data_IF_103996012427
#
_entry.id   IF_103996012427
#
_cell.length_a   1.000
_cell.length_b   1.000
_cell.length_c   1.000
_cell.angle_alpha   90.00
_cell.angle_beta   90.00
_cell.angle_gamma   90.00
#
_symmetry.space_group_name_H-M   'P 1'
#
loop_
_entity.id
_entity.type
_entity.pdbx_description
1 polymer ?
#
# COMPACT_ATOMS: atom_id res chain seq x y z
N UNK A 1 -25.05 11.30 -29.29
CA UNK A 1 -23.78 10.96 -29.56
C UNK A 1 -23.13 10.70 -30.64
N UNK A 2 -22.72 11.44 -31.60
CA UNK A 2 -22.44 11.50 -33.11
C UNK A 2 -20.95 11.09 -32.32
N UNK A 3 -20.65 9.46 -32.76
CA UNK A 3 -18.96 8.97 -33.24
C UNK A 3 -18.89 9.32 -34.29
N UNK A 4 -17.64 10.18 -34.15
CA UNK A 4 -17.00 10.24 -35.28
C UNK A 4 -15.70 9.47 -35.70
N UNK A 5 -16.57 8.27 -36.83
CA UNK A 5 -16.05 7.31 -37.64
C UNK A 5 -14.84 8.11 -38.31
N UNK A 6 -13.41 7.98 -37.78
CA UNK A 6 -12.34 8.90 -37.77
C UNK A 6 -11.52 7.33 -38.99
N UNK A 7 -11.11 8.06 -40.49
CA UNK A 7 -10.44 6.90 -40.58
C UNK A 7 -8.90 7.57 -41.24
N UNK A 8 -8.03 6.72 -40.11
CA UNK A 8 -6.70 7.25 -40.33
C UNK A 8 -6.22 6.41 -41.47
N UNK A 9 -5.06 7.18 -42.40
CA UNK A 9 -4.52 6.88 -43.75
C UNK A 9 -3.33 6.24 -43.35
N UNK A 10 -2.59 5.20 -44.60
CA UNK A 10 -1.78 5.04 -44.25
C UNK A 10 -0.38 5.37 -43.71
N UNK A 11 -0.48 6.09 -43.80
CA UNK A 11 0.64 7.11 -43.49
C UNK A 11 0.73 7.87 -42.24
N UNK A 12 -0.25 7.45 -41.44
CA UNK A 12 -0.93 8.05 -40.11
C UNK A 12 0.44 7.42 -38.77
N UNK A 13 0.80 8.24 -37.94
CA UNK A 13 2.42 8.08 -37.56
C UNK A 13 1.49 8.88 -35.86
N UNK A 14 2.08 8.49 -34.65
CA UNK A 14 1.94 9.61 -33.71
C UNK A 14 3.20 9.42 -33.05
N UNK A 15 3.83 10.80 -33.23
CA UNK A 15 5.10 10.99 -32.77
C UNK A 15 5.17 12.16 -31.40
N UNK A 16 6.59 11.42 -31.15
CA UNK A 16 6.60 12.06 -29.80
C UNK A 16 8.42 12.56 -29.06
N UNK A 17 8.77 13.36 -28.48
CA UNK A 17 9.83 13.88 -28.03
C UNK A 17 10.24 12.89 -26.63
N UNK A 18 9.72 12.28 -26.32
CA UNK A 18 9.45 11.16 -25.23
C UNK A 18 10.38 9.39 -25.75
N UNK A 19 9.90 9.68 -26.93
CA UNK A 19 10.40 8.52 -27.50
C UNK A 19 9.35 7.95 -28.73
N UNK A 20 9.49 6.74 -29.35
CA UNK A 20 8.64 6.11 -30.64
C UNK A 20 7.22 5.31 -30.33
N UNK A 21 6.22 5.85 -30.82
CA UNK A 21 5.24 4.89 -30.37
C UNK A 21 5.29 3.72 -31.32
N UNK A 22 5.17 2.75 -30.69
CA UNK A 22 5.00 1.47 -31.70
C UNK A 22 3.25 1.08 -32.02
N UNK A 23 2.97 0.76 -33.46
CA UNK A 23 2.18 0.38 -33.50
C UNK A 23 1.53 -1.38 -33.91
N UNK A 24 0.50 -1.69 -33.06
CA UNK A 24 0.23 -2.79 -32.97
C UNK A 24 -1.57 -2.72 -33.79
N UNK A 25 -2.09 -2.85 -34.71
CA UNK A 25 -2.98 -2.86 -35.51
C UNK A 25 -4.00 -1.27 -35.09
N UNK A 26 -3.29 -0.45 -35.09
CA UNK A 26 -4.28 0.47 -35.24
C UNK A 26 -4.10 1.16 -33.44
N UNK A 27 -3.34 0.42 -32.57
CA UNK A 27 -2.98 0.59 -31.28
C UNK A 27 -1.32 1.09 -31.25
N UNK A 28 -1.56 2.51 -31.46
CA UNK A 28 -0.30 3.14 -30.84
C UNK A 28 0.22 3.20 -29.58
N UNK A 29 1.30 2.89 -28.81
CA UNK A 29 1.77 2.56 -27.43
C UNK A 29 2.87 3.09 -27.15
N UNK A 30 3.54 3.71 -26.02
CA UNK A 30 4.61 4.38 -25.88
C UNK A 30 4.99 4.34 -24.84
N UNK A 31 6.00 3.40 -24.15
CA UNK A 31 6.71 3.40 -22.64
C UNK A 31 7.29 4.42 -22.10
N UNK A 32 7.15 5.27 -21.53
CA UNK A 32 8.35 6.55 -21.17
C UNK A 32 8.66 6.54 -19.53
N UNK A 33 9.31 5.39 -19.12
CA UNK A 33 9.72 4.97 -17.73
C UNK A 33 8.92 4.30 -17.21
N UNK A 34 7.78 4.49 -15.91
CA UNK A 34 6.92 3.08 -16.04
C UNK A 34 5.21 3.87 -16.42
N UNK A 35 5.84 5.22 -17.39
CA UNK A 35 3.90 5.67 -17.81
C UNK A 35 4.29 4.82 -19.49
N UNK A 36 2.64 4.30 -19.46
CA UNK A 36 2.35 3.67 -20.81
C UNK A 36 1.28 4.77 -21.61
N UNK A 37 1.74 5.36 -22.82
CA UNK A 37 0.92 6.08 -23.85
C UNK A 37 0.71 5.08 -24.30
N UNK A 38 -1.08 5.40 -24.81
CA UNK A 38 -1.62 4.49 -25.42
C UNK A 38 -2.77 5.98 -26.40
N UNK A 39 -2.25 5.37 -27.67
CA UNK A 39 -2.94 5.92 -28.99
C UNK A 39 -4.20 5.00 -29.50
N UNK A 40 -5.46 5.20 -29.56
CA UNK A 40 -6.47 3.91 -30.35
C UNK A 40 -6.51 4.74 -31.77
N UNK A 41 -6.77 4.22 -32.77
CA UNK A 41 -7.10 4.89 -34.17
C UNK A 41 -8.74 4.18 -34.28
N UNK A 42 -9.57 3.39 -33.38
CA UNK A 42 -10.84 2.43 -33.45
C UNK A 42 -11.79 4.47 -32.63
N UNK A 43 -10.95 4.70 -31.56
CA UNK A 43 -11.82 5.59 -30.94
C UNK A 43 -11.21 7.39 -31.37
N UNK A 44 -10.04 7.31 -31.48
CA UNK A 44 -9.57 8.75 -31.73
C UNK A 44 -8.53 9.18 -30.16
N UNK A 45 -8.76 8.44 -28.87
CA UNK A 45 -8.11 8.95 -28.12
C UNK A 45 -7.05 8.17 -27.49
N UNK A 46 -6.09 9.65 -27.13
CA UNK A 46 -4.81 9.32 -26.64
C UNK A 46 -5.18 9.12 -24.84
N UNK A 47 -4.53 7.96 -24.09
CA UNK A 47 -4.50 7.83 -22.85
C UNK A 47 -3.47 7.70 -22.24
N UNK A 48 -2.95 8.00 -20.90
CA UNK A 48 -1.81 7.51 -20.04
C UNK A 48 -2.29 6.72 -19.12
N UNK A 49 -1.73 5.46 -19.10
CA UNK A 49 -1.46 4.95 -17.67
C UNK A 49 -0.21 5.48 -16.97
N UNK A 50 -0.41 5.86 -16.23
CA UNK A 50 0.80 6.10 -15.29
C UNK A 50 0.68 4.59 -14.63
N UNK A 51 1.98 3.89 -14.24
CA UNK A 51 2.06 3.18 -13.27
C UNK A 51 1.52 4.30 -12.31
N UNK A 52 0.81 3.62 -11.37
CA UNK A 52 1.01 4.65 -10.01
C UNK A 52 2.14 4.43 -9.25
N UNK A 53 2.87 5.47 -9.22
CA UNK A 53 4.27 5.36 -9.19
C UNK A 53 4.56 5.11 -7.54
N UNK A 54 5.17 3.65 -7.49
CA UNK A 54 5.42 3.19 -5.80
C UNK A 54 4.57 4.53 -4.65
N UNK A 55 3.29 4.44 -4.16
CA UNK A 55 3.04 5.09 -3.16
C UNK A 55 4.11 5.21 -1.79
N UNK A 56 4.63 4.07 -1.60
CA UNK A 56 5.50 4.06 -0.20
C UNK A 56 7.06 5.01 -0.97
N UNK A 57 7.42 4.72 -2.33
CA UNK A 57 8.47 5.48 -2.82
C UNK A 57 8.27 6.95 -2.86
N UNK A 58 7.19 7.36 -3.56
CA UNK A 58 6.89 8.55 -3.72
C UNK A 58 6.73 9.40 -2.12
N UNK A 59 5.77 8.79 -1.08
CA UNK A 59 5.53 9.33 0.01
C UNK A 59 7.32 9.26 0.85
N UNK A 60 8.37 8.72 0.60
CA UNK A 60 9.78 8.65 1.41
C UNK A 60 10.57 9.55 0.34
N UNK A 61 10.27 9.73 -0.60
CA UNK A 61 11.58 10.23 -1.73
C UNK A 61 10.79 12.32 -1.92
N UNK A 62 9.70 12.03 -1.23
CA UNK A 62 9.09 13.47 -1.02
C UNK A 62 9.44 14.25 -0.09
N UNK A 63 9.18 13.51 1.22
CA UNK A 63 9.26 13.86 2.61
C UNK A 63 10.73 13.85 2.85
N UNK A 64 11.59 12.98 2.73
CA UNK A 64 13.46 12.08 3.16
C UNK A 64 14.06 12.58 1.82
N UNK A 65 14.51 13.38 1.01
CA UNK A 65 15.15 13.24 -0.22
C UNK A 65 16.39 13.01 0.11
N UNK A 66 16.82 13.19 1.40
CA UNK A 66 18.07 12.89 1.98
C UNK A 66 18.70 11.91 2.54
N UNK A 67 17.28 10.60 2.91
CA UNK A 67 17.58 9.70 3.38
C UNK A 67 18.24 8.24 3.41
N UNK A 68 19.52 8.08 3.89
CA UNK A 68 20.38 6.81 3.78
C UNK A 68 20.18 6.06 3.40
N UNK A 69 19.11 5.66 3.18
CA UNK A 69 18.63 3.89 3.02
C UNK A 69 17.04 4.27 3.20
N UNK A 70 16.33 4.39 1.71
CA UNK A 70 14.91 4.41 1.85
C UNK A 70 13.94 2.69 1.15
N UNK A 71 14.59 1.99 1.70
CA UNK A 71 14.38 0.45 1.10
C UNK A 71 13.30 0.36 2.13
N UNK A 72 11.96 -0.45 1.53
CA UNK A 72 11.18 -0.81 2.26
C UNK A 72 11.55 -1.68 3.44
N UNK A 73 12.21 -2.40 3.35
CA UNK A 73 13.27 -2.92 4.79
C UNK A 73 14.32 -2.20 6.24
N UNK A 74 14.93 -0.91 5.34
CA UNK A 74 15.80 0.29 5.97
C UNK A 74 15.05 0.44 7.01
N UNK A 75 16.23 0.54 8.08
CA UNK A 75 16.11 0.99 9.32
C UNK A 75 16.53 2.39 9.89
N UNK A 76 16.95 3.71 8.60
CA UNK A 76 18.09 4.92 9.01
C UNK A 76 18.12 5.51 10.10
N UNK A 77 16.64 5.20 10.90
CA UNK A 77 17.47 6.19 12.41
C UNK A 77 17.31 4.72 13.28
N UNK A 78 17.57 3.82 13.52
CA UNK A 78 17.69 2.66 14.24
C UNK A 78 16.96 2.39 15.65
N UNK A 79 16.07 2.74 15.14
CA UNK A 79 14.73 2.11 16.31
C UNK A 79 13.98 0.99 16.48
N UNK A 80 14.01 0.08 15.16
CA UNK A 80 14.44 -1.24 15.06
C UNK A 80 12.70 -1.10 14.14
N UNK A 81 12.04 -0.08 13.74
CA UNK A 81 11.00 -0.05 12.65
C UNK A 81 11.13 0.21 11.15
N UNK A 82 10.86 -1.20 10.81
CA UNK A 82 11.38 -1.05 8.91
C UNK A 82 10.67 0.04 8.39
N UNK A 83 10.94 0.86 7.22
CA UNK A 83 10.46 1.92 6.79
C UNK A 83 9.07 1.47 6.04
N UNK A 84 8.80 0.45 5.58
CA UNK A 84 7.33 -0.31 5.62
C UNK A 84 6.63 -0.08 6.44
N UNK A 85 6.68 -0.11 7.51
CA UNK A 85 6.18 0.17 8.48
C UNK A 85 5.66 1.18 9.02
N UNK A 86 7.11 2.02 8.93
CA UNK A 86 6.22 3.61 8.98
C UNK A 86 5.50 4.45 8.07
N UNK A 87 5.62 3.78 6.85
CA UNK A 87 4.51 4.40 5.64
C UNK A 87 3.38 3.82 6.06
N UNK A 88 3.21 2.92 6.88
CA UNK A 88 1.71 2.51 6.95
C UNK A 88 1.06 3.21 8.33
N UNK A 89 2.18 2.90 9.07
CA UNK A 89 1.79 3.29 10.44
C UNK A 89 1.45 4.89 10.57
N UNK A 90 0.26 5.66 10.81
CA UNK A 90 0.42 7.16 10.74
C UNK A 90 1.32 7.63 11.85
N UNK A 91 1.97 8.62 11.43
CA UNK A 91 3.05 9.72 12.01
C UNK A 91 4.53 8.68 11.91
N UNK A 92 4.59 8.18 11.28
CA UNK A 92 6.11 7.56 10.71
C UNK A 92 7.09 8.79 10.28
N UNK A 93 8.32 8.48 10.81
CA UNK A 93 9.32 9.31 10.22
C UNK A 93 10.73 8.74 10.23
N UNK A 94 11.13 8.02 9.12
CA UNK A 94 12.14 7.51 9.33
C UNK A 94 13.74 8.23 9.14
N UNK A 95 13.66 9.84 9.80
CA UNK A 95 14.39 10.02 10.21
C UNK A 95 14.68 10.61 11.69
N UNK A 96 13.56 9.86 12.71
CA UNK A 96 13.43 10.44 13.64
C UNK A 96 13.37 8.98 14.64
N UNK A 97 14.17 8.47 15.36
CA UNK A 97 13.88 6.93 16.30
C UNK A 97 13.46 7.19 17.15
N UNK A 98 11.63 6.46 16.93
CA UNK A 98 11.10 6.72 18.12
C UNK A 98 10.31 5.61 17.86
N UNK A 99 9.48 5.05 18.65
CA UNK A 99 8.77 3.99 19.10
C UNK A 99 7.41 4.00 19.53
N UNK A 100 7.04 5.05 18.95
CA UNK A 100 5.78 6.55 19.41
C UNK A 100 4.52 5.68 18.51
N UNK A 101 4.47 5.14 17.52
CA UNK A 101 3.81 4.88 16.23
C UNK A 101 3.39 3.52 16.48
N UNK A 102 4.38 2.84 17.16
CA UNK A 102 4.08 1.11 17.42
C UNK A 102 2.48 0.55 18.10
N UNK A 103 1.65 -0.27 17.40
CA UNK A 103 0.65 -0.75 17.95
C UNK A 103 0.91 -0.68 19.15
N UNK A 104 -0.62 -0.60 19.96
CA UNK A 104 -0.97 -0.60 21.35
C UNK A 104 -1.41 -2.08 21.62
N UNK A 105 -1.76 -3.05 22.80
CA UNK A 105 -2.45 -3.21 23.34
C UNK A 105 -3.57 -3.36 24.70
N UNK A 106 -4.11 -3.56 24.53
CA UNK A 106 -4.77 -3.90 26.23
C UNK A 106 -5.50 -4.94 26.32
N UNK A 107 -4.74 -6.13 26.81
CA UNK A 107 -5.15 -7.18 27.51
C UNK A 107 -6.00 -7.20 28.90
N UNK A 108 -6.76 -6.21 29.68
CA UNK A 108 -6.94 -6.35 30.92
C UNK A 108 -7.95 -7.00 30.88
N UNK A 109 -8.96 -7.49 29.92
CA UNK A 109 -10.19 -7.68 29.86
C UNK A 109 -10.56 -9.05 29.32
N UNK A 110 -11.23 -9.75 28.98
CA UNK A 110 -11.64 -11.19 28.36
C UNK A 110 -10.99 -10.98 27.32
N UNK A 111 -10.66 -10.41 26.62
CA UNK A 111 -9.91 -10.00 24.99
C UNK A 111 -8.64 -9.39 25.08
N UNK A 112 -8.20 -9.25 23.77
CA UNK A 112 -6.94 -9.07 23.41
C UNK A 112 -7.02 -8.55 22.18
N UNK A 113 -7.21 -6.66 22.60
CA UNK A 113 -7.32 -5.91 21.46
C UNK A 113 -6.38 -4.71 21.45
N UNK A 114 -5.92 -5.26 19.96
CA UNK A 114 -4.56 -4.70 19.01
C UNK A 114 -4.94 -3.50 18.75
N UNK A 115 -4.33 -2.32 18.92
CA UNK A 115 -5.26 -1.60 18.32
C UNK A 115 -3.76 -0.05 17.62
N UNK A 116 -4.20 0.43 16.75
CA UNK A 116 -2.66 1.30 15.65
C UNK A 116 -3.74 1.97 14.91
N UNK A 117 -3.22 3.26 14.09
CA UNK A 117 -3.82 4.03 13.37
C UNK A 117 -2.72 3.69 11.70
N UNK A 118 -3.31 3.74 11.00
CA UNK A 118 -2.91 3.68 9.32
C UNK A 118 -2.98 4.71 8.37
N UNK A 119 -2.34 4.61 7.87
CA UNK A 119 -2.55 5.82 6.86
C UNK A 119 -3.34 5.04 5.09
N UNK A 120 -4.76 5.21 4.77
CA UNK A 120 -5.56 4.85 4.42
C UNK A 120 -4.53 4.30 2.53
N UNK A 121 -4.22 5.06 2.13
CA UNK A 121 -3.46 4.94 0.70
C UNK A 121 -2.31 3.58 0.98
N UNK A 122 -1.89 3.54 2.00
CA UNK A 122 -0.85 2.34 2.18
C UNK A 122 -1.57 1.16 1.81
N UNK A 123 -2.71 1.19 2.12
CA UNK A 123 -3.83 0.00 1.42
C UNK A 123 -3.67 -0.64 0.28
N UNK A 124 -3.00 -0.01 -0.98
CA UNK A 124 -2.94 -0.02 -2.32
C UNK A 124 -1.92 -0.74 -2.59
N UNK A 125 -0.75 -0.69 -2.16
CA UNK A 125 0.71 -0.78 -2.52
C UNK A 125 1.01 -2.16 -1.34
N UNK A 126 0.60 -2.35 -0.01
CA UNK A 126 0.98 -3.05 1.29
C UNK A 126 -0.35 -4.08 1.00
N UNK A 127 0.34 -5.20 1.48
CA UNK A 127 -0.36 -6.63 2.02
C UNK A 127 -0.09 -5.93 3.70
N UNK A 128 -1.46 -5.95 4.35
CA UNK A 128 -1.60 -6.01 6.07
C UNK A 128 -2.10 -7.21 6.49
N UNK A 129 -1.50 -8.09 7.40
CA UNK A 129 -1.97 -8.66 8.13
C UNK A 129 -2.08 -8.87 9.24
N UNK A 130 -2.65 -9.04 10.58
CA UNK A 130 -2.48 -9.38 12.09
C UNK A 130 -2.04 -10.82 11.92
N UNK A 131 -0.99 -10.92 12.46
CA UNK A 131 -0.96 -12.32 13.08
C UNK A 131 -1.17 -12.22 14.57
N UNK A 132 -1.48 -13.99 15.16
CA UNK A 132 -1.50 -14.12 16.30
C UNK A 132 -1.68 -15.39 16.35
N UNK A 133 -1.05 -15.78 17.80
CA UNK A 133 -0.81 -17.08 18.45
C UNK A 133 -0.53 -17.59 19.75
N UNK A 134 -0.65 -18.69 20.29
CA UNK A 134 -0.54 -18.74 22.02
C UNK A 134 1.06 -18.72 22.23
N UNK A 135 2.20 -18.94 21.13
CA UNK A 135 3.50 -18.93 21.31
C UNK A 135 4.14 -18.19 19.71
N UNK A 136 5.36 -18.20 19.93
CA UNK A 136 5.85 -17.33 19.23
C UNK A 136 6.37 -18.02 17.51
N UNK A 137 5.61 -19.13 17.80
CA UNK A 137 6.26 -20.06 16.74
C UNK A 137 4.86 -20.17 15.63
N UNK A 138 4.17 -20.80 15.98
CA UNK A 138 2.32 -20.44 15.30
C UNK A 138 1.75 -19.24 15.04
N UNK A 139 1.54 -19.18 14.09
CA UNK A 139 0.76 -17.78 13.87
C UNK A 139 -0.34 -17.95 12.61
N UNK A 140 -1.16 -17.13 13.38
CA UNK A 140 -2.93 -17.80 12.27
C UNK A 140 -2.75 -15.85 11.83
N UNK A 141 -2.83 -15.89 10.55
CA UNK A 141 -3.08 -14.76 9.74
C UNK A 141 -4.18 -14.39 9.58
N UNK A 142 -5.16 -13.24 9.69
CA UNK A 142 -5.83 -12.65 9.84
C UNK A 142 -5.45 -10.96 9.04
N UNK A 143 -6.40 -11.38 7.87
CA UNK A 143 -6.63 -9.55 7.13
C UNK A 143 -6.63 -8.42 7.70
N UNK A 144 -6.11 -7.50 7.48
CA UNK A 144 -6.80 -6.12 8.16
C UNK A 144 -7.69 -5.23 7.12
N UNK A 145 -9.07 -6.08 7.65
CA UNK A 145 -10.22 -5.47 6.63
C UNK A 145 -11.07 -5.56 7.77
N UNK A 146 -12.01 -4.64 7.70
CA UNK A 146 -13.27 -4.43 8.36
C UNK A 146 -14.37 -6.20 8.20
N UNK A 147 -14.45 -6.81 9.17
CA UNK A 147 -15.14 -8.01 9.53
C UNK A 147 -14.57 -9.04 10.66
N UNK A 148 -15.05 -9.86 10.37
CA UNK A 148 -15.20 -11.52 11.64
C UNK A 148 -14.40 -12.51 10.49
N UNK A 149 -12.97 -13.10 11.13
CA UNK A 149 -12.73 -13.89 10.84
C UNK A 149 -12.77 -14.99 11.98
N UNK A 150 -13.29 -16.42 12.00
CA UNK A 150 -13.42 -16.91 13.25
C UNK A 150 -14.08 -16.31 14.21
N UNK A 151 -13.20 -16.57 15.27
CA UNK A 151 -13.39 -15.40 16.90
C UNK A 151 -12.50 -13.87 16.55
N UNK A 152 -12.03 -13.61 15.60
CA UNK A 152 -11.88 -12.31 15.30
C UNK A 152 -12.37 -11.32 15.06
N UNK A 153 -12.63 -10.10 15.67
CA UNK A 153 -13.18 -9.20 14.85
C UNK A 153 -11.91 -8.22 14.90
N UNK A 154 -12.20 -7.28 13.34
CA UNK A 154 -11.16 -6.56 13.20
C UNK A 154 -12.49 -5.61 12.22
N UNK A 155 -12.25 -3.94 13.12
CA UNK A 155 -13.11 -2.68 13.15
C UNK A 155 -11.92 -1.72 12.40
N UNK A 156 -12.41 -1.52 11.18
CA UNK A 156 -11.59 -0.53 10.07
C UNK A 156 -12.50 1.04 10.67
N UNK A 157 -11.77 2.55 11.33
CA UNK A 157 -12.83 3.71 11.22
C UNK A 157 -12.36 4.27 10.15
N UNK A 158 -12.72 5.22 9.41
CA UNK A 158 -12.00 6.35 8.78
C UNK A 158 -11.86 7.12 9.58
N UNK A 159 -10.50 8.54 9.32
CA UNK A 159 -10.12 9.00 10.39
C UNK A 159 -9.36 10.11 9.33
N UNK A 160 -10.06 11.12 8.26
CA UNK A 160 -9.73 11.45 7.12
C UNK A 160 -9.15 10.61 6.92
N UNK A 161 -7.61 11.09 6.17
CA UNK A 161 -6.66 10.36 5.14
C UNK A 161 -6.11 9.02 5.91
N UNK A 162 -6.15 8.76 7.21
CA UNK A 162 -6.34 7.84 8.07
C UNK A 162 -6.94 6.99 7.88
N UNK A 163 -6.91 5.61 8.75
CA UNK A 163 -7.79 4.66 9.31
C UNK A 163 -7.63 4.20 10.55
N UNK A 164 -8.55 4.22 11.75
CA UNK A 164 -8.14 3.55 12.75
C UNK A 164 -8.39 2.04 12.82
N UNK A 165 -7.59 1.47 13.31
CA UNK A 165 -7.95 -0.06 13.09
C UNK A 165 -8.05 -0.77 14.92
N UNK A 166 -9.05 -1.28 15.18
CA UNK A 166 -8.89 -2.45 16.12
C UNK A 166 -9.11 -3.58 15.87
N UNK A 167 -8.28 -4.33 16.61
CA UNK A 167 -8.43 -5.85 15.93
C UNK A 167 -8.98 -6.73 17.68
N UNK A 168 -10.16 -7.18 18.03
CA UNK A 168 -10.29 -8.07 18.74
C UNK A 168 -10.45 -9.45 18.68
N UNK A 169 -9.04 -9.95 19.78
CA UNK A 169 -9.06 -11.48 20.14
C UNK A 169 -9.57 -12.06 21.35
N UNK A 170 -10.45 -12.73 21.33
CA UNK A 170 -10.71 -13.53 22.96
C UNK A 170 -9.99 -13.82 23.40
N UNK A 171 -9.71 -14.15 24.37
CA UNK A 171 -8.60 -14.94 25.41
C UNK A 171 -9.08 -16.15 25.70
N UNK A 172 -10.26 -16.58 25.46
CA UNK A 172 -10.72 -17.84 25.80
C UNK A 172 -10.43 -18.53 27.29
N UNK A 173 -9.84 -19.83 26.67
CA UNK A 173 -8.96 -20.73 27.92
C UNK A 173 -7.18 -20.40 27.79
N UNK A 174 -6.81 -19.59 27.08
CA UNK A 174 -5.88 -19.16 26.61
C UNK A 174 -4.84 -18.08 27.79
N UNK A 175 -4.09 -19.09 28.33
CA UNK A 175 -3.18 -17.79 29.26
C UNK A 175 -2.59 -17.20 28.99
N UNK A 176 -1.41 -17.46 27.62
CA UNK A 176 -0.50 -16.83 26.50
C UNK A 176 -0.99 -16.67 25.38
N UNK A 177 -0.96 -15.14 24.90
CA UNK A 177 -1.92 -14.78 23.19
C UNK A 177 -0.49 -13.64 22.89
N UNK A 178 -0.09 -14.17 21.96
CA UNK A 178 0.84 -13.05 20.92
C UNK A 178 -0.09 -11.82 19.62
N UNK A 179 0.43 -10.88 19.08
CA UNK A 179 -0.19 -10.61 18.42
C UNK A 179 1.08 -9.50 17.98
N UNK A 180 1.29 -9.14 16.48
CA UNK A 180 1.84 -8.39 16.01
C UNK A 180 1.13 -8.47 14.37
N UNK A 181 1.08 -6.90 13.97
CA UNK A 181 0.99 -6.54 12.66
C UNK A 181 2.38 -7.02 11.79
N UNK A 182 1.85 -7.44 10.46
CA UNK A 182 2.93 -7.71 9.58
C UNK A 182 2.51 -7.30 8.41
N UNK A 183 3.62 -6.64 7.69
CA UNK A 183 3.31 -5.89 6.21
C UNK A 183 4.59 -6.59 4.98
N UNK A 184 3.74 -6.41 4.39
CA UNK A 184 4.75 -6.94 2.93
C UNK A 184 4.25 -5.87 1.74
N UNK A 185 5.33 -5.64 0.62
CA UNK A 185 5.44 -5.20 -0.40
C UNK A 185 4.82 -6.66 -1.21
N UNK A 186 4.03 -6.15 -2.30
CA UNK A 186 3.39 -7.26 -3.39
C UNK A 186 4.77 -7.30 -4.33
#
# INVERSE_FOLDING_TARGET
HATLNESYGANFSVTSNLGAFTNNSGTWTLVDGDNTWTFSQSTGVLSLAVASGDPFLAWIDATWPSLSDKTPTGDPDNDGIENIIEYVLTGGDPSVSTTGILPTLDASGANFVFSFTRRAASTADTTQVFQYGNDLSGWTDVPVATGTYGSVVVAVTPAGDDENIVITVPKGVNTELFGRLKVSKP
#
